data_IF_522960673740
#
_entry.id   IF_522960673740
#
_cell.length_a   1.000
_cell.length_b   1.000
_cell.length_c   1.000
_cell.angle_alpha   90.00
_cell.angle_beta   90.00
_cell.angle_gamma   90.00
#
_symmetry.space_group_name_H-M   'P 1'
#
loop_
_entity.id
_entity.type
_entity.pdbx_description
1 polymer ?
#
# COMPACT_ATOMS: atom_id res chain seq x y z
N UNK A 1 21.93 7.94 22.35
CA UNK A 1 21.12 6.61 22.60
C UNK A 1 20.13 6.51 21.19
N UNK A 2 19.37 7.24 21.00
CA UNK A 2 18.31 7.70 19.89
C UNK A 2 18.87 7.13 18.83
N UNK A 3 20.61 7.81 18.29
CA UNK A 3 20.46 7.30 17.04
C UNK A 3 20.99 5.69 17.00
N UNK A 4 21.37 4.66 18.27
CA UNK A 4 21.81 3.45 17.79
C UNK A 4 20.25 3.06 18.09
N UNK A 5 19.22 3.38 18.55
CA UNK A 5 17.81 2.54 18.76
C UNK A 5 17.49 2.87 17.49
N UNK A 6 17.70 3.66 16.61
CA UNK A 6 17.37 3.77 15.04
C UNK A 6 18.18 2.71 14.14
N UNK A 7 19.43 2.60 14.51
CA UNK A 7 20.29 2.05 13.71
C UNK A 7 19.60 0.18 13.51
N UNK A 8 19.67 -0.25 15.08
CA UNK A 8 19.26 -1.64 15.29
C UNK A 8 18.28 -1.70 15.44
N UNK A 9 16.58 -0.68 15.11
CA UNK A 9 15.42 -1.17 14.60
C UNK A 9 15.57 -0.95 12.86
N UNK A 10 15.96 -0.18 12.47
CA UNK A 10 16.68 -0.41 10.45
C UNK A 10 17.21 -2.37 10.55
N UNK A 11 18.16 -2.72 11.44
CA UNK A 11 18.64 -3.80 10.93
C UNK A 11 17.91 -5.33 11.08
N UNK A 12 16.83 -4.73 11.99
CA UNK A 12 16.00 -5.68 12.84
C UNK A 12 15.03 -5.76 11.44
N UNK A 13 14.23 -4.70 11.03
CA UNK A 13 13.44 -4.70 10.10
C UNK A 13 14.30 -5.27 8.37
N UNK A 14 15.07 -5.06 8.07
CA UNK A 14 15.56 -6.11 7.02
C UNK A 14 15.69 -7.37 7.06
N UNK A 15 16.07 -7.91 8.45
CA UNK A 15 16.14 -9.30 8.61
C UNK A 15 14.63 -9.98 7.95
N UNK A 16 13.29 -9.54 8.64
CA UNK A 16 12.44 -9.95 8.40
C UNK A 16 11.97 -9.89 6.78
N UNK A 17 11.67 -8.92 5.86
CA UNK A 17 11.69 -9.03 4.38
C UNK A 17 13.16 -9.50 3.65
N UNK A 18 13.94 -9.42 4.35
CA UNK A 18 14.75 -10.95 3.26
C UNK A 18 14.28 -12.42 3.20
N UNK A 19 13.48 -12.93 4.83
CA UNK A 19 13.91 -14.29 4.96
C UNK A 19 12.17 -14.86 4.10
N UNK A 20 11.45 -13.43 3.75
CA UNK A 20 9.99 -13.98 2.97
C UNK A 20 10.52 -14.28 1.23
N UNK A 21 11.31 -13.20 1.03
CA UNK A 21 11.98 -13.03 -0.56
C UNK A 21 12.33 -14.70 -1.01
N UNK A 22 13.09 -14.52 0.62
CA UNK A 22 14.29 -16.34 0.17
C UNK A 22 13.41 -17.23 0.31
N UNK A 23 12.31 -17.78 0.83
CA UNK A 23 11.62 -18.39 0.41
C UNK A 23 10.94 -18.74 -0.78
N UNK A 24 10.35 -18.00 -1.13
CA UNK A 24 9.98 -18.01 -2.53
C UNK A 24 10.42 -18.27 -3.77
N UNK A 25 11.56 -17.41 -3.13
CA UNK A 25 12.91 -18.02 -4.44
C UNK A 25 13.32 -19.25 -4.10
N UNK A 26 13.55 -19.83 -3.17
CA UNK A 26 13.71 -21.42 -2.76
C UNK A 26 13.00 -22.10 -3.06
N UNK A 27 11.83 -22.12 -2.80
CA UNK A 27 10.65 -22.51 -3.64
C UNK A 27 10.51 -22.96 -4.93
N UNK A 28 10.78 -21.93 -5.93
CA UNK A 28 11.00 -21.49 -7.18
C UNK A 28 12.16 -22.40 -7.42
N UNK A 29 13.13 -22.54 -6.97
CA UNK A 29 14.36 -23.53 -7.36
C UNK A 29 14.19 -24.76 -7.28
N UNK A 30 13.49 -25.07 -6.22
CA UNK A 30 12.92 -26.64 -5.63
C UNK A 30 12.15 -26.84 -6.87
N UNK A 31 11.44 -26.12 -7.50
CA UNK A 31 10.36 -26.73 -8.84
C UNK A 31 11.13 -26.76 -9.78
N UNK A 32 12.01 -25.76 -10.14
CA UNK A 32 13.33 -25.68 -11.03
C UNK A 32 14.00 -26.98 -11.40
N UNK A 33 14.71 -27.96 -10.07
CA UNK A 33 15.11 -28.74 -9.88
C UNK A 33 14.36 -30.25 -9.81
N UNK A 34 13.20 -29.94 -9.73
CA UNK A 34 12.24 -31.33 -9.89
C UNK A 34 11.73 -31.28 -11.54
N UNK A 35 11.96 -30.10 -12.13
CA UNK A 35 11.10 -30.36 -13.30
C UNK A 35 12.60 -30.80 -14.31
N UNK A 36 13.86 -30.61 -14.05
CA UNK A 36 14.74 -30.89 -14.49
C UNK A 36 15.23 -32.10 -14.65
N UNK A 37 14.52 -32.62 -13.35
CA UNK A 37 14.87 -34.63 -12.70
C UNK A 37 14.03 -35.03 -13.73
N UNK A 38 12.38 -34.56 -13.75
CA UNK A 38 11.38 -35.17 -14.74
C UNK A 38 11.89 -35.45 -16.26
N UNK A 39 13.01 -34.02 -16.56
CA UNK A 39 13.32 -33.96 -18.16
C UNK A 39 13.88 -35.37 -18.11
N UNK A 40 14.73 -35.18 -17.46
CA UNK A 40 16.01 -36.68 -17.45
C UNK A 40 15.44 -37.97 -17.46
N UNK A 41 14.24 -37.85 -16.58
CA UNK A 41 13.78 -38.97 -16.29
C UNK A 41 13.02 -39.75 -17.86
N UNK A 42 12.43 -38.57 -18.28
CA UNK A 42 11.27 -38.56 -19.23
C UNK A 42 12.22 -38.78 -20.35
N UNK A 43 13.37 -38.21 -20.58
CA UNK A 43 14.19 -38.88 -21.50
C UNK A 43 15.04 -40.30 -21.87
N UNK A 44 15.07 -40.46 -20.41
CA UNK A 44 15.56 -42.02 -20.04
C UNK A 44 14.30 -43.04 -20.17
N UNK A 45 13.21 -42.75 -20.14
CA UNK A 45 11.58 -43.41 -20.88
C UNK A 45 12.13 -43.98 -21.92
N UNK A 46 11.90 -42.56 -22.78
CA UNK A 46 12.17 -42.53 -24.30
C UNK A 46 12.86 -43.14 -24.56
N UNK A 47 13.98 -43.20 -24.49
CA UNK A 47 15.51 -43.82 -24.24
C UNK A 47 14.75 -45.48 -24.41
N UNK A 48 14.82 -45.94 -23.65
CA UNK A 48 14.47 -47.15 -22.61
C UNK A 48 13.46 -47.81 -24.13
N UNK A 49 12.27 -47.45 -24.34
CA UNK A 49 11.02 -47.18 -24.63
C UNK A 49 11.49 -47.72 -26.42
N UNK A 50 12.73 -46.77 -27.11
CA UNK A 50 12.56 -46.80 -28.01
C UNK A 50 13.93 -47.66 -28.38
N UNK A 51 15.38 -48.09 -28.15
CA UNK A 51 15.88 -48.35 -28.51
C UNK A 51 15.48 -50.39 -27.95
N UNK A 52 14.17 -50.93 -27.11
CA UNK A 52 13.58 -51.64 -26.89
C UNK A 52 12.82 -52.28 -27.55
N UNK A 53 12.19 -51.70 -27.94
CA UNK A 53 10.97 -51.82 -29.26
C UNK A 53 12.07 -52.13 -31.28
N UNK A 54 13.44 -51.67 -31.38
CA UNK A 54 13.99 -51.34 -32.57
C UNK A 54 14.87 -52.95 -32.22
N UNK A 55 15.31 -53.42 -31.27
CA UNK A 55 16.01 -54.97 -31.53
C UNK A 55 15.74 -56.11 -31.48
N UNK A 56 14.38 -56.31 -30.95
CA UNK A 56 13.73 -57.67 -31.18
C UNK A 56 11.84 -57.38 -31.14
N UNK A 57 11.45 -57.72 -31.78
CA UNK A 57 9.97 -57.21 -32.02
C UNK A 57 8.88 -57.72 -30.86
N UNK A 58 9.42 -57.66 -29.47
CA UNK A 58 8.87 -57.68 -28.28
C UNK A 58 9.42 -57.27 -27.89
N UNK A 59 8.93 -56.79 -26.16
CA UNK A 59 9.12 -56.19 -25.28
C UNK A 59 9.33 -57.27 -24.11
N UNK A 60 10.98 -57.83 -23.80
CA UNK A 60 11.00 -58.76 -22.32
C UNK A 60 10.47 -58.59 -21.39
N UNK A 61 9.57 -59.22 -20.41
CA UNK A 61 9.15 -59.17 -19.11
C UNK A 61 10.13 -57.94 -18.52
N UNK A 62 11.45 -58.61 -18.12
CA UNK A 62 12.44 -57.66 -17.23
C UNK A 62 12.13 -56.03 -17.96
N UNK A 63 12.10 -55.99 -19.32
CA UNK A 63 11.92 -54.20 -19.86
C UNK A 63 11.01 -53.87 -19.34
N UNK A 64 9.75 -54.70 -19.56
CA UNK A 64 8.41 -53.97 -18.82
C UNK A 64 8.93 -53.48 -17.34
N UNK A 65 9.20 -54.42 -16.73
CA UNK A 65 9.75 -53.95 -14.92
C UNK A 65 10.06 -52.74 -15.34
N UNK A 66 11.44 -52.47 -15.63
CA UNK A 66 12.28 -51.10 -15.91
C UNK A 66 11.89 -50.11 -16.13
N UNK A 67 10.61 -50.59 -17.72
CA UNK A 67 9.80 -49.10 -18.11
C UNK A 67 8.76 -48.53 -17.01
N UNK A 68 8.16 -49.77 -16.06
CA UNK A 68 7.32 -49.43 -15.36
C UNK A 68 8.23 -48.86 -13.72
N UNK A 69 8.74 -49.18 -13.48
CA UNK A 69 9.79 -48.26 -12.48
C UNK A 69 10.51 -47.02 -12.96
N UNK A 70 10.50 -46.89 -13.91
CA UNK A 70 10.70 -45.43 -14.33
C UNK A 70 9.71 -44.79 -14.60
N UNK A 71 8.78 -45.25 -15.02
CA UNK A 71 7.05 -44.63 -14.82
C UNK A 71 6.65 -44.46 -13.71
N UNK A 72 6.67 -44.78 -12.56
CA UNK A 72 6.88 -44.88 -11.07
C UNK A 72 7.18 -43.80 -10.73
N UNK A 73 8.83 -43.89 -10.74
CA UNK A 73 9.58 -42.66 -10.35
C UNK A 73 9.15 -41.33 -11.07
N UNK A 74 8.48 -41.42 -12.55
CA UNK A 74 8.02 -39.62 -13.15
C UNK A 74 6.87 -39.68 -12.41
N UNK A 75 5.88 -40.66 -12.18
CA UNK A 75 4.79 -40.05 -11.16
C UNK A 75 4.97 -39.86 -9.59
N UNK A 76 5.93 -40.55 -8.82
CA UNK A 76 6.09 -39.60 -7.92
C UNK A 76 6.88 -38.19 -7.50
N UNK A 77 7.43 -37.96 -8.89
CA UNK A 77 8.22 -36.77 -9.07
C UNK A 77 6.98 -35.81 -9.75
N UNK A 78 6.03 -35.99 -10.43
CA UNK A 78 4.94 -35.21 -10.87
C UNK A 78 4.40 -34.84 -9.79
N UNK A 79 3.72 -35.81 -8.57
CA UNK A 79 3.15 -35.39 -7.50
C UNK A 79 3.96 -34.75 -6.27
N UNK A 80 5.52 -34.46 -5.94
CA UNK A 80 6.24 -33.38 -5.91
C UNK A 80 6.39 -32.24 -6.52
N UNK A 81 6.04 -32.13 -7.94
CA UNK A 81 5.74 -31.25 -8.73
C UNK A 81 4.38 -30.52 -8.63
N UNK A 82 3.48 -30.68 -8.42
CA UNK A 82 2.14 -30.04 -7.69
C UNK A 82 1.93 -29.64 -6.61
N UNK A 83 2.25 -30.76 -5.62
CA UNK A 83 3.14 -29.89 -4.04
C UNK A 83 3.49 -28.83 -4.02
N UNK A 84 4.34 -28.61 -5.17
CA UNK A 84 5.48 -27.27 -5.32
C UNK A 84 4.85 -25.97 -5.35
N UNK A 85 4.36 -26.63 -6.72
CA UNK A 85 2.96 -25.53 -7.54
C UNK A 85 2.06 -25.24 -6.83
N UNK A 86 1.49 -26.00 -5.54
CA UNK A 86 0.19 -25.26 -4.88
C UNK A 86 0.75 -24.46 -3.36
N UNK A 87 2.11 -24.92 -2.99
CA UNK A 87 2.71 -23.82 -2.05
C UNK A 87 2.85 -22.83 -2.96
N UNK A 88 3.77 -22.53 -3.98
CA UNK A 88 3.93 -20.95 -4.84
C UNK A 88 2.39 -20.60 -5.10
N UNK A 89 1.09 -21.44 -5.27
CA UNK A 89 0.23 -20.87 -5.62
C UNK A 89 -0.56 -20.36 -3.74
N UNK A 90 -0.23 -20.81 -3.30
CA UNK A 90 -0.70 -20.47 -1.72
C UNK A 90 0.17 -19.15 -1.12
N UNK A 91 1.25 -19.02 -1.83
CA UNK A 91 2.24 -17.98 -0.67
C UNK A 91 2.05 -16.48 -1.58
N UNK A 92 1.67 -16.86 -3.08
CA UNK A 92 1.17 -15.94 -4.37
C UNK A 92 -0.31 -15.02 -3.78
N UNK A 93 -1.07 -16.34 -3.64
CA UNK A 93 -2.40 -15.74 -3.08
C UNK A 93 -2.43 -15.10 -1.40
N UNK A 94 -1.67 -15.89 -0.58
CA UNK A 94 -1.80 -14.80 0.63
C UNK A 94 -1.39 -13.42 0.35
N UNK A 95 -0.07 -13.28 -0.66
CA UNK A 95 0.85 -11.79 -0.32
C UNK A 95 -0.18 -10.88 -1.30
N UNK A 96 -1.15 -11.65 -2.35
CA UNK A 96 -2.13 -10.89 -3.07
C UNK A 96 -3.35 -10.30 -2.14
N UNK A 97 -3.74 -11.15 -1.61
CA UNK A 97 -4.93 -10.67 -0.08
C UNK A 97 -4.78 -9.48 0.84
N UNK A 98 -3.29 -9.85 1.23
CA UNK A 98 -2.18 -9.19 2.41
C UNK A 98 -2.04 -7.74 1.92
N UNK A 99 -1.84 -7.44 0.58
CA UNK A 99 -1.48 -6.54 -0.30
C UNK A 99 -2.63 -6.02 -0.33
N UNK A 100 -3.63 -6.26 -0.96
CA UNK A 100 -5.15 -5.83 -1.61
C UNK A 100 -5.71 -4.99 -0.17
N UNK A 101 -5.59 -6.16 0.92
CA UNK A 101 -6.00 -5.60 2.36
C UNK A 101 -5.57 -4.25 2.97
N UNK A 102 -4.46 -4.58 2.93
CA UNK A 102 -3.55 -3.15 3.36
C UNK A 102 -3.51 -2.12 2.20
N UNK A 103 -3.92 -1.54 1.16
CA UNK A 103 -4.24 -0.82 0.07
C UNK A 103 -5.59 -0.62 0.81
N UNK A 104 -6.42 -1.42 0.94
CA UNK A 104 -7.97 -1.04 1.22
C UNK A 104 -8.09 0.14 2.76
N UNK A 105 -7.38 -0.49 3.27
CA UNK A 105 -6.87 -0.33 4.72
C UNK A 105 -6.03 1.55 4.93
N UNK A 106 -5.59 1.80 3.43
CA UNK A 106 -4.76 2.86 3.16
C UNK A 106 -5.67 3.71 2.67
N UNK A 107 -6.28 3.36 1.55
CA UNK A 107 -7.71 4.20 0.83
C UNK A 107 -8.97 4.42 2.05
N UNK A 108 -9.12 3.75 2.83
CA UNK A 108 -10.18 3.77 4.27
C UNK A 108 -9.79 5.38 5.17
N UNK A 109 -8.32 4.72 5.42
CA UNK A 109 -7.64 6.57 6.36
C UNK A 109 -7.20 7.57 5.19
N UNK A 110 -7.08 7.53 4.49
CA UNK A 110 -6.85 8.36 3.33
C UNK A 110 -8.41 9.19 3.58
N UNK A 111 -9.33 8.17 3.16
CA UNK A 111 -10.57 9.07 2.70
C UNK A 111 -11.59 10.22 4.18
N UNK A 112 -11.12 9.21 5.21
CA UNK A 112 -11.23 9.49 6.72
C UNK A 112 -11.00 11.34 7.13
N UNK A 113 -9.20 11.08 6.59
CA UNK A 113 -8.41 12.24 6.79
C UNK A 113 -8.91 13.41 5.84
N UNK A 114 -9.38 13.25 4.57
CA UNK A 114 -9.83 13.78 3.77
C UNK A 114 -10.88 14.72 4.43
N UNK A 115 -11.63 13.95 4.67
CA UNK A 115 -13.31 14.53 5.30
C UNK A 115 -12.68 14.99 6.73
N UNK A 116 -11.74 14.73 7.57
CA UNK A 116 -11.30 15.65 8.32
C UNK A 116 -11.04 17.09 8.23
N UNK A 117 -10.09 16.78 7.40
CA UNK A 117 -9.08 18.18 6.33
C UNK A 117 -10.45 19.19 6.24
N UNK A 118 -10.99 18.62 5.12
CA UNK A 118 -12.42 19.57 4.72
C UNK A 118 -13.09 20.09 5.82
N UNK A 119 -13.25 19.42 7.14
CA UNK A 119 -14.18 19.60 8.08
C UNK A 119 -13.27 20.74 9.01
N UNK A 120 -12.10 20.40 9.07
CA UNK A 120 -11.33 21.97 9.34
C UNK A 120 -11.08 23.18 8.83
N UNK A 121 -10.96 23.08 7.57
CA UNK A 121 -11.06 24.20 6.16
C UNK A 121 -12.19 24.48 6.40
N UNK A 122 -13.16 23.73 6.44
CA UNK A 122 -14.85 24.63 6.61
C UNK A 122 -14.64 25.37 7.59
N UNK A 123 -14.25 24.82 8.84
CA UNK A 123 -14.56 25.51 10.24
C UNK A 123 -13.52 27.23 10.48
N UNK A 124 -12.19 26.56 9.67
CA UNK A 124 -11.50 27.90 9.66
C UNK A 124 -12.33 28.83 8.64
N UNK A 125 -12.66 28.53 7.40
CA UNK A 125 -13.77 29.79 6.65
C UNK A 125 -14.68 30.54 7.28
N UNK A 126 -15.53 29.30 8.29
CA UNK A 126 -16.45 29.66 9.19
C UNK A 126 -15.89 30.96 10.26
N UNK A 127 -15.25 30.88 10.57
CA UNK A 127 -14.53 31.47 11.37
C UNK A 127 -13.81 33.19 10.67
N UNK A 128 -13.30 32.55 9.94
CA UNK A 128 -13.06 33.74 9.10
C UNK A 128 -13.71 34.64 8.80
N UNK A 129 -15.10 34.49 8.33
CA UNK A 129 -16.00 35.28 8.06
C UNK A 129 -16.72 35.96 9.12
N UNK A 130 -16.35 34.93 10.37
CA UNK A 130 -17.13 35.68 11.53
C UNK A 130 -16.27 36.40 12.14
N UNK A 131 -14.97 36.80 12.17
CA UNK A 131 -13.83 37.54 12.28
C UNK A 131 -13.99 39.13 11.30
N UNK A 132 -14.07 38.75 9.91
CA UNK A 132 -14.34 39.54 9.17
C UNK A 132 -15.95 40.78 9.47
N UNK A 133 -16.78 39.99 9.89
CA UNK A 133 -18.23 40.58 10.44
C UNK A 133 -17.75 41.21 11.85
N UNK A 134 -17.18 40.68 12.24
CA UNK A 134 -17.15 41.92 13.78
C UNK A 134 -15.72 42.81 13.50
N UNK A 135 -14.96 42.49 12.39
CA UNK A 135 -13.67 43.92 12.00
C UNK A 135 -14.62 44.96 10.90
N UNK A 136 -15.64 44.41 10.54
CA UNK A 136 -16.54 45.38 9.80
C UNK A 136 -17.63 46.05 10.83
N UNK A 137 -18.10 45.38 11.98
CA UNK A 137 -19.38 46.04 12.94
C UNK A 137 -17.88 46.79 13.72
N UNK A 138 -16.76 46.49 14.62
CA UNK A 138 -16.48 47.69 14.64
C UNK A 138 -15.66 49.05 14.10
N UNK A 139 -15.47 48.90 12.53
CA UNK A 139 -14.87 49.88 11.64
C UNK A 139 -16.23 50.90 11.41
N UNK A 140 -17.33 50.38 11.68
CA UNK A 140 -18.97 50.76 11.47
C UNK A 140 -19.37 51.95 12.88
N UNK A 141 -18.57 51.15 13.80
CA UNK A 141 -19.31 52.26 15.33
C UNK A 141 -18.10 52.86 15.07
N UNK A 142 -16.98 52.68 14.85
CA UNK A 142 -15.76 53.83 15.04
C UNK A 142 -16.24 54.76 14.08
N UNK A 143 -16.44 54.68 12.58
CA UNK A 143 -16.91 55.68 12.06
C UNK A 143 -18.33 56.74 12.20
N UNK A 144 -19.32 55.69 12.75
CA UNK A 144 -20.21 56.62 13.46
C UNK A 144 -19.98 57.36 14.63
N UNK A 145 -18.98 57.02 15.68
CA UNK A 145 -18.35 57.81 16.46
C UNK A 145 -17.69 58.92 16.65
N UNK A 146 -17.16 58.78 15.33
CA UNK A 146 -15.98 59.77 14.68
C UNK A 146 -16.97 61.26 14.15
N UNK A 147 -17.89 60.89 13.40
CA UNK A 147 -18.86 61.74 13.00
C UNK A 147 -19.75 62.33 14.33
N UNK A 148 -20.22 61.63 14.68
CA UNK A 148 -20.89 62.16 15.93
C UNK A 148 -19.90 63.53 16.69
N UNK A 149 -18.82 62.16 16.47
CA UNK A 149 -17.80 63.61 17.63
C UNK A 149 -17.61 64.92 16.70
N UNK A 150 -17.06 64.87 15.63
CA UNK A 150 -17.00 65.81 14.54
C UNK A 150 -18.10 67.19 14.43
N UNK A 151 -19.25 66.70 14.43
CA UNK A 151 -20.62 67.00 14.46
C UNK A 151 -20.71 67.75 15.99
N UNK A 152 -20.49 67.11 16.88
CA UNK A 152 -20.63 67.87 18.25
C UNK A 152 -19.68 69.37 18.53
N UNK A 153 -18.46 68.37 17.93
CA UNK A 153 -17.27 69.63 17.57
C UNK A 153 -17.99 71.01 17.44
N UNK A 154 -18.53 70.87 15.52
CA UNK A 154 -18.91 71.54 15.14
C UNK A 154 -20.25 72.86 15.96
N UNK A 155 -20.89 71.64 16.87
CA UNK A 155 -22.22 72.78 17.23
C UNK A 155 -21.42 73.79 18.41
N UNK A 156 -20.58 73.09 18.97
CA UNK A 156 -19.97 73.63 20.46
C UNK A 156 -19.19 74.64 19.39
N UNK A 157 -18.89 75.47 18.29
CA UNK A 157 -18.13 76.27 17.49
C UNK A 157 -19.05 77.04 17.10
N UNK A 158 -20.41 76.88 16.50
CA UNK A 158 -21.46 77.43 16.16
C UNK A 158 -21.79 78.36 17.07
N UNK A 159 -22.27 77.64 18.24
CA UNK A 159 -22.70 78.12 19.47
C UNK A 159 -22.12 79.66 20.35
N UNK A 160 -20.52 79.42 20.21
CA UNK A 160 -19.42 80.01 20.71
C UNK A 160 -19.55 81.14 19.60
N UNK A 161 -19.45 80.91 18.56
CA UNK A 161 -19.46 82.42 17.85
C UNK A 161 -21.18 83.27 18.10
N UNK A 162 -22.10 82.35 18.13
CA UNK A 162 -23.60 83.00 18.19
C UNK A 162 -22.99 83.48 19.23
N UNK A 163 -22.76 83.20 20.53
CA UNK A 163 -22.64 83.84 22.11
C UNK A 163 -21.91 85.55 21.43
N UNK A 164 -20.51 85.43 20.80
CA UNK A 164 -19.73 86.20 20.86
C UNK A 164 -20.68 87.45 20.02
N UNK A 165 -21.07 87.12 18.87
CA UNK A 165 -21.77 87.97 18.06
C UNK A 165 -23.22 88.87 18.74
N UNK A 166 -23.32 88.08 20.00
CA UNK A 166 -24.56 88.63 20.50
C UNK A 166 -24.13 89.62 21.64
N UNK A 167 -23.00 89.80 21.75
CA UNK A 167 -22.15 90.66 23.35
C UNK A 167 -21.51 91.58 22.76
#
# INVERSE_FOLDING_TARGET
MTRTILIVFILFFSGIVQSFAQSLDQARKELNTLLVQRSSLFQEWKRNVQERNAFFGGQSKSDLKQVIATQQKIIELDNRIMDAIDKLNLAKTSSVIEKRDSLSSQTFRFNNDQTRLQNIIKRKDDRIQILKEDIRYHEKVENTLKGAFVLSMAILIALGLWIWSKR
#
